data_IF_318922344954
#
_entry.id   IF_318922344954
#
_cell.length_a   1.000
_cell.length_b   1.000
_cell.length_c   1.000
_cell.angle_alpha   90.00
_cell.angle_beta   90.00
_cell.angle_gamma   90.00
#
_symmetry.space_group_name_H-M   'P 1'
#
loop_
_entity.id
_entity.type
_entity.pdbx_description
1 polymer ?
#
# COMPACT_ATOMS: atom_id res chain seq x y z
N UNK A 1 -10.21 -5.46 -15.07
CA UNK A 1 -11.81 -4.52 -14.34
C UNK A 1 -11.60 -4.96 -13.25
N UNK A 2 -12.20 -6.46 -12.89
CA UNK A 2 -12.50 -6.84 -11.56
C UNK A 2 -11.61 -7.67 -10.60
N UNK A 3 -10.32 -8.31 -11.60
CA UNK A 3 -9.04 -8.71 -11.03
C UNK A 3 -8.36 -7.06 -10.12
N UNK A 4 -7.86 -5.89 -10.71
CA UNK A 4 -7.69 -4.76 -10.64
C UNK A 4 -8.37 -3.86 -9.24
N UNK A 5 -9.49 -3.87 -9.35
CA UNK A 5 -10.27 -3.99 -7.87
C UNK A 5 -10.05 -4.46 -6.83
N UNK A 6 -9.84 -5.57 -7.12
CA UNK A 6 -9.40 -6.62 -6.28
C UNK A 6 -7.82 -6.63 -5.59
N UNK A 7 -7.19 -6.14 -6.33
CA UNK A 7 -5.79 -6.05 -5.72
C UNK A 7 -5.13 -4.77 -5.26
N UNK A 8 -6.30 -3.50 -5.39
CA UNK A 8 -6.03 -2.28 -4.96
C UNK A 8 -6.83 -2.21 -3.41
N UNK A 9 -7.92 -3.38 -3.26
CA UNK A 9 -8.77 -2.94 -2.52
C UNK A 9 -7.91 -3.86 -1.09
N UNK A 10 -7.59 -4.80 -2.00
CA UNK A 10 -6.53 -5.74 -0.51
C UNK A 10 -5.11 -5.02 -0.24
N UNK A 11 -4.40 -4.03 -1.10
CA UNK A 11 -3.21 -3.59 -0.56
C UNK A 11 -3.72 -2.57 0.49
N UNK A 12 -4.62 -1.69 0.20
CA UNK A 12 -5.37 -1.11 1.29
C UNK A 12 -5.61 -1.72 2.39
N UNK A 13 -6.29 -2.58 2.58
CA UNK A 13 -6.78 -3.58 3.62
C UNK A 13 -5.56 -3.83 4.87
N UNK A 14 -4.30 -4.32 3.90
CA UNK A 14 -3.19 -4.87 4.30
C UNK A 14 -2.31 -3.50 4.98
N UNK A 15 -2.83 -1.94 4.77
CA UNK A 15 -1.62 -1.09 5.32
C UNK A 15 -3.30 -0.39 6.35
N UNK A 16 -4.18 -0.64 6.46
CA UNK A 16 -5.14 -0.69 7.52
C UNK A 16 -4.50 -1.58 8.54
N UNK A 17 -4.43 -2.95 8.53
CA UNK A 17 -3.93 -3.77 9.38
C UNK A 17 -2.66 -3.50 9.93
N UNK A 18 -1.80 -2.97 9.16
CA UNK A 18 -0.47 -2.34 9.81
C UNK A 18 -0.42 -0.97 10.56
N UNK A 19 -1.37 0.01 10.15
CA UNK A 19 -1.72 0.99 11.72
C UNK A 19 -2.01 0.53 12.90
N UNK A 20 -3.00 -0.58 12.50
CA UNK A 20 -4.27 -0.77 13.58
C UNK A 20 -2.39 -2.06 14.57
N UNK A 21 -2.05 -2.53 14.00
CA UNK A 21 -1.24 -3.31 14.86
C UNK A 21 0.00 -2.39 15.14
N UNK A 22 0.21 -1.44 14.84
CA UNK A 22 1.51 -0.19 14.86
C UNK A 22 1.11 0.47 16.20
N UNK A 23 2.56 0.20 17.30
CA UNK A 23 2.05 0.77 18.94
C UNK A 23 2.26 2.38 18.45
N UNK A 24 3.29 2.42 17.47
CA UNK A 24 3.75 3.78 17.58
C UNK A 24 3.17 4.46 16.55
N UNK A 25 2.13 5.79 17.48
CA UNK A 25 1.43 6.66 17.12
C UNK A 25 1.30 7.14 15.79
N UNK A 26 2.77 7.80 15.37
CA UNK A 26 3.23 8.45 13.98
C UNK A 26 3.52 7.94 12.96
N UNK A 27 3.69 6.21 13.02
CA UNK A 27 3.85 5.22 11.76
C UNK A 27 2.69 4.93 11.61
N UNK A 28 2.05 4.43 12.83
CA UNK A 28 0.30 4.08 12.38
C UNK A 28 -0.51 5.22 11.82
N UNK A 29 -0.54 6.52 12.21
CA UNK A 29 -1.19 7.54 11.05
C UNK A 29 -0.64 7.47 10.02
N UNK A 30 0.82 7.66 9.47
CA UNK A 30 1.25 7.04 8.38
C UNK A 30 1.05 5.76 7.44
N UNK A 31 0.83 4.97 8.03
CA UNK A 31 0.31 3.85 7.17
C UNK A 31 -1.00 4.09 7.10
N UNK A 32 -2.09 4.77 7.93
CA UNK A 32 -3.38 4.61 7.66
C UNK A 32 -3.45 5.67 6.19
N UNK A 33 -2.38 6.61 6.25
CA UNK A 33 -2.88 7.66 5.53
C UNK A 33 -2.38 6.97 4.34
N UNK A 34 -0.80 5.78 3.56
CA UNK A 34 -1.02 5.57 2.86
C UNK A 34 -2.25 4.22 2.03
N UNK A 35 -2.81 4.09 3.06
CA UNK A 35 -4.18 3.49 2.87
C UNK A 35 -5.41 3.65 2.47
N UNK A 36 -5.41 5.17 2.96
CA UNK A 36 -6.42 6.36 2.25
C UNK A 36 -5.78 6.37 0.45
N UNK A 37 -4.27 6.62 0.54
CA UNK A 37 -4.61 7.06 -0.75
C UNK A 37 -4.00 5.47 -1.82
N UNK A 38 -4.09 4.14 -1.31
CA UNK A 38 -3.94 3.32 -1.98
C UNK A 38 -5.59 2.95 -2.11
N UNK A 39 -6.45 3.04 -1.24
CA UNK A 39 -7.79 3.59 -1.50
C UNK A 39 -8.73 4.14 -2.62
N UNK A 40 -8.04 5.46 -2.71
CA UNK A 40 -8.15 6.28 -3.79
C UNK A 40 -7.85 6.10 -4.85
N UNK A 41 -7.09 5.01 -5.32
CA UNK A 41 -6.30 4.95 -6.72
C UNK A 41 -7.45 4.25 -7.51
N UNK A 42 -7.41 5.02 -8.58
CA UNK A 42 -8.50 4.59 -9.50
C UNK A 42 -8.66 3.13 -10.26
N UNK A 43 -9.45 2.74 -10.71
CA UNK A 43 -9.35 0.95 -11.27
C UNK A 43 -8.97 0.55 -12.90
N UNK A 44 -8.78 2.23 -13.31
CA UNK A 44 -8.60 2.63 -15.19
C UNK A 44 -6.89 2.54 -15.83
N UNK A 45 -6.34 2.48 -14.57
CA UNK A 45 -4.77 2.03 -14.71
C UNK A 45 -3.60 3.38 -15.53
N UNK A 46 -4.61 4.63 -14.59
CA UNK A 46 -3.78 6.17 -14.93
C UNK A 46 -3.07 6.49 -14.13
N UNK A 47 -2.20 5.44 -13.21
CA UNK A 47 -1.56 6.38 -11.79
C UNK A 47 -0.20 5.68 -11.64
N UNK A 48 0.57 5.04 -12.96
CA UNK A 48 1.90 4.75 -12.55
C UNK A 48 2.85 5.66 -11.90
N UNK A 49 2.22 6.61 -11.29
CA UNK A 49 3.33 7.96 -10.70
C UNK A 49 3.21 7.84 -9.22
N UNK A 50 1.54 8.06 -9.19
CA UNK A 50 1.50 7.53 -7.46
C UNK A 50 1.48 6.19 -7.34
N UNK A 51 1.53 5.21 -7.78
CA UNK A 51 2.06 4.06 -7.74
C UNK A 51 3.55 3.86 -7.39
N UNK A 52 4.08 4.40 -7.65
CA UNK A 52 5.54 4.31 -7.94
C UNK A 52 5.82 5.34 -6.18
N UNK A 53 5.01 6.57 -6.09
CA UNK A 53 5.30 7.30 -4.99
C UNK A 53 4.45 6.44 -3.72
N UNK A 54 3.85 5.54 -4.08
CA UNK A 54 3.59 4.94 -2.74
C UNK A 54 4.32 3.68 -2.34
N UNK A 55 4.71 2.96 -3.21
CA UNK A 55 5.85 2.31 -2.90
C UNK A 55 7.20 2.28 -2.89
N UNK A 56 7.88 3.58 -2.70
CA UNK A 56 8.87 4.35 -2.66
C UNK A 56 8.97 4.49 -1.10
N UNK A 57 7.46 4.90 -0.31
CA UNK A 57 7.34 5.53 0.94
C UNK A 57 7.10 3.90 1.54
N UNK A 58 6.62 2.65 1.33
CA UNK A 58 6.25 1.35 1.94
C UNK A 58 7.89 1.49 1.99
N UNK A 59 8.82 1.10 0.94
CA UNK A 59 9.85 0.88 1.25
C UNK A 59 10.85 1.46 2.01
N UNK A 60 10.67 2.65 2.61
CA UNK A 60 11.01 3.36 3.46
C UNK A 60 10.52 3.05 5.22
N UNK A 61 9.67 3.15 5.05
CA UNK A 61 8.51 2.02 6.07
C UNK A 61 8.76 0.53 6.24
N UNK A 62 9.25 -0.31 5.35
CA UNK A 62 9.13 -1.58 5.90
C UNK A 62 10.96 -1.80 6.63
N UNK A 63 11.51 -1.06 6.47
CA UNK A 63 12.77 -0.78 7.51
C UNK A 63 12.12 -1.09 9.16
N UNK A 64 11.25 -1.09 9.39
CA UNK A 64 10.37 -1.22 10.76
C UNK A 64 10.72 -2.34 11.40
N UNK A 65 11.03 -2.32 12.52
CA UNK A 65 11.22 -3.89 13.56
C UNK A 65 10.00 -4.31 13.68
N UNK A 66 8.77 -4.46 13.50
CA UNK A 66 7.83 -4.50 14.02
C UNK A 66 6.93 -6.00 12.53
N UNK A 67 7.76 -7.44 12.83
CA UNK A 67 7.57 -8.78 11.72
C UNK A 67 6.32 -8.35 11.36
N UNK A 68 4.97 -8.01 11.58
CA UNK A 68 3.72 -8.41 10.98
C UNK A 68 2.90 -6.73 10.69
N UNK A 69 3.53 -5.86 10.73
CA UNK A 69 3.36 -4.07 9.88
C UNK A 69 4.47 -4.16 9.04
N UNK A 70 5.66 -4.93 8.59
CA UNK A 70 6.68 -5.41 7.79
C UNK A 70 6.13 -6.43 6.83
N UNK A 71 5.88 -7.79 6.98
CA UNK A 71 4.81 -8.54 6.63
C UNK A 71 3.48 -7.78 5.60
N UNK A 72 3.14 -6.92 6.87
CA UNK A 72 1.35 -5.96 5.56
C UNK A 72 1.96 -5.10 4.70
N UNK A 73 2.92 -4.66 4.91
CA UNK A 73 3.46 -3.69 4.31
C UNK A 73 4.28 -4.20 2.78
N UNK A 74 5.01 -5.35 3.36
CA UNK A 74 5.52 -5.99 1.66
C UNK A 74 4.43 -7.00 0.95
N UNK A 75 3.61 -7.08 1.53
CA UNK A 75 2.33 -7.81 0.81
C UNK A 75 1.88 -6.53 0.20
N UNK A 76 1.24 -5.14 1.09
CA UNK A 76 1.00 -4.04 0.10
C UNK A 76 1.55 -3.67 -0.83
N UNK A 77 2.98 -3.77 -0.76
CA UNK A 77 3.65 -3.61 -1.57
C UNK A 77 4.04 -4.11 -3.03
N UNK A 78 3.76 -5.41 -2.97
CA UNK A 78 3.48 -6.39 -4.14
C UNK A 78 2.73 -6.88 -4.80
N UNK A 79 1.43 -5.99 -3.95
CA UNK A 79 0.03 -6.24 -4.81
C UNK A 79 0.08 -4.84 -5.70
N UNK A 80 0.66 -3.60 -5.29
CA UNK A 80 0.70 -2.78 -5.81
C UNK A 80 1.29 -2.84 -6.96
N UNK A 81 2.55 -3.25 -7.34
CA UNK A 81 3.95 -3.71 -8.32
C UNK A 81 2.81 -4.38 -9.70
N UNK A 82 1.74 -4.71 -9.68
CA UNK A 82 0.89 -4.92 -10.97
C UNK A 82 0.49 -4.32 -11.66
N UNK A 83 0.36 -2.63 -10.97
CA UNK A 83 -0.43 -1.41 -11.57
C UNK A 83 0.83 -0.59 -11.65
N UNK A 84 1.87 -0.48 -11.40
CA UNK A 84 2.97 -0.07 -11.88
C UNK A 84 3.53 -0.79 -13.56
N UNK A 85 3.46 -1.27 -13.69
CA UNK A 85 3.79 -2.08 -15.12
C UNK A 85 2.72 -2.48 -16.29
N UNK A 86 1.65 -1.71 -15.78
CA UNK A 86 0.65 -2.43 -16.79
C UNK A 86 0.63 -0.98 -17.76
N UNK A 87 0.62 -1.43 -19.18
CA UNK A 87 0.41 -0.77 -20.44
C UNK A 87 -0.55 0.25 -20.81
N UNK A 88 -0.46 1.42 -21.29
CA UNK A 88 -1.98 2.36 -21.15
C UNK A 88 -2.79 1.83 -22.36
#
# INVERSE_FOLDING_TARGET
>A
MRQERTGIAKAHRQLLLASELTVDRRLAERLADLAHQVGELPADGQHRGTVRTIEAQLRDLGRDDHPDVRAAVDRARTLLVAYRDRPD
#
